data_IF_039990890699
#
_entry.id   IF_039990890699
#
_cell.length_a   1.000
_cell.length_b   1.000
_cell.length_c   1.000
_cell.angle_alpha   90.00
_cell.angle_beta   90.00
_cell.angle_gamma   90.00
#
_symmetry.space_group_name_H-M   'P 1'
#
loop_
_entity.id
_entity.type
_entity.pdbx_description
1 polymer ?
#
# COMPACT_ATOMS: atom_id res chain seq x y z
N UNK A 1 -20.91 7.10 4.22
CA UNK A 1 -19.97 6.22 5.05
C UNK A 1 -20.12 7.14 6.35
N UNK A 2 -20.81 5.69 7.84
CA UNK A 2 -20.15 4.82 7.88
C UNK A 2 -19.94 4.82 9.38
N UNK A 3 -20.37 4.95 10.31
CA UNK A 3 -19.79 5.20 11.42
C UNK A 3 -19.15 4.69 12.26
N UNK A 4 -19.46 2.80 11.59
CA UNK A 4 -19.66 1.58 12.44
C UNK A 4 -17.99 1.15 12.76
N UNK A 5 -17.48 1.42 12.12
CA UNK A 5 -15.61 1.31 11.98
C UNK A 5 -14.78 2.39 12.81
N UNK A 6 -15.58 3.43 13.11
CA UNK A 6 -14.82 4.38 13.39
C UNK A 6 -15.54 4.48 15.10
N UNK A 7 -16.63 3.81 15.43
CA UNK A 7 -16.47 3.90 16.93
C UNK A 7 -16.45 3.51 17.89
N UNK A 8 -15.54 4.54 18.73
CA UNK A 8 -14.52 4.12 20.13
C UNK A 8 -13.23 4.18 19.35
N UNK A 9 -12.97 4.17 18.04
CA UNK A 9 -11.60 4.10 18.01
C UNK A 9 -10.73 5.66 18.45
N UNK A 10 -11.50 6.41 18.27
CA UNK A 10 -10.94 8.04 18.80
C UNK A 10 -11.67 8.41 20.14
N UNK A 11 -11.20 9.20 21.12
CA UNK A 11 -11.47 9.48 22.36
C UNK A 11 -10.90 10.98 22.30
N UNK A 12 -11.76 12.04 22.86
CA UNK A 12 -12.01 13.27 22.85
C UNK A 12 -11.10 13.63 24.10
N UNK A 13 -9.76 13.96 23.82
CA UNK A 13 -9.18 14.75 25.83
C UNK A 13 -8.67 15.94 25.38
N UNK A 14 -9.00 17.34 26.26
CA UNK A 14 -8.58 18.59 26.13
C UNK A 14 -8.30 19.29 24.46
N UNK A 15 -9.54 19.10 23.38
CA UNK A 15 -9.70 19.45 22.34
C UNK A 15 -8.99 18.76 21.20
N UNK A 16 -8.16 17.63 21.80
CA UNK A 16 -7.49 16.45 20.88
C UNK A 16 -7.79 15.58 20.64
N UNK A 17 -8.02 15.21 19.36
CA UNK A 17 -8.25 13.23 19.16
C UNK A 17 -7.06 12.18 19.53
N UNK A 18 -7.40 11.33 20.40
CA UNK A 18 -6.71 10.44 20.68
C UNK A 18 -6.94 8.90 20.60
N UNK A 19 -6.33 8.13 19.90
CA UNK A 19 -6.47 6.93 19.64
C UNK A 19 -6.83 5.79 20.82
N UNK A 20 -7.92 4.91 20.93
CA UNK A 20 -7.87 4.40 21.91
C UNK A 20 -7.14 2.77 22.15
N UNK A 21 -6.70 2.40 20.77
CA UNK A 21 -5.86 1.31 20.44
C UNK A 21 -7.60 0.55 20.00
N UNK A 22 -8.68 0.57 19.88
CA UNK A 22 -9.88 -0.08 19.50
C UNK A 22 -9.38 -0.56 18.12
N UNK A 23 -9.89 -1.26 17.60
CA UNK A 23 -9.88 -1.55 15.60
C UNK A 23 -11.40 -1.82 15.57
N UNK A 24 -12.02 -0.80 14.87
CA UNK A 24 -13.63 -1.66 14.55
C UNK A 24 -13.31 -2.50 13.44
N UNK A 25 -14.02 -3.45 13.47
CA UNK A 25 -14.06 -4.73 12.39
C UNK A 25 -15.63 -4.81 11.93
N UNK A 26 -15.58 -4.41 10.68
CA UNK A 26 -16.96 -3.85 10.17
C UNK A 26 -17.27 -5.33 9.44
N UNK A 27 -17.86 -6.29 9.59
CA UNK A 27 -18.45 -7.93 8.98
C UNK A 27 -18.95 -7.86 7.31
N UNK A 28 -19.87 -6.56 7.23
CA UNK A 28 -20.18 -6.02 5.99
C UNK A 28 -19.29 -6.06 4.78
N UNK A 29 -18.08 -4.96 5.56
CA UNK A 29 -17.38 -5.22 4.27
C UNK A 29 -16.31 -5.92 3.96
N UNK A 30 -15.55 -6.82 4.77
CA UNK A 30 -14.90 -8.23 4.71
C UNK A 30 -16.00 -8.88 4.09
N UNK A 31 -17.29 -9.52 3.96
CA UNK A 31 -18.27 -10.07 3.01
C UNK A 31 -18.47 -9.56 1.92
N UNK A 32 -18.30 -8.07 1.21
CA UNK A 32 -18.30 -7.32 0.17
C UNK A 32 -17.28 -7.92 -0.42
N UNK A 33 -16.10 -8.09 0.14
CA UNK A 33 -14.69 -8.15 -1.14
C UNK A 33 -15.23 -9.69 -2.02
N UNK A 34 -15.87 -10.63 -1.67
CA UNK A 34 -16.53 -11.62 -2.03
C UNK A 34 -17.02 -11.65 -3.68
N UNK A 35 -17.80 -10.32 -3.80
CA UNK A 35 -18.67 -9.93 -4.81
C UNK A 35 -17.90 -8.48 -5.66
N UNK A 36 -17.24 -8.07 -5.03
CA UNK A 36 -16.50 -6.53 -6.09
C UNK A 36 -16.27 -6.71 -7.28
N UNK A 37 -16.62 -5.98 -7.98
CA UNK A 37 -16.20 -6.19 -9.44
C UNK A 37 -15.60 -5.24 -9.84
N UNK A 38 -14.03 -5.29 -9.53
CA UNK A 38 -13.22 -3.85 -10.22
C UNK A 38 -12.15 -4.81 -10.58
N UNK A 39 -10.98 -3.56 -11.47
CA UNK A 39 -9.55 -4.79 -12.04
C UNK A 39 -8.57 -4.55 -10.90
N UNK A 40 -8.85 -3.73 -9.96
CA UNK A 40 -8.16 -3.67 -8.57
C UNK A 40 -8.60 -2.68 -7.77
N UNK A 41 -8.57 -3.13 -6.09
CA UNK A 41 -8.94 -2.93 -5.24
C UNK A 41 -7.98 -2.75 -4.42
N UNK A 42 -8.10 -1.67 -3.54
CA UNK A 42 -6.73 -0.94 -2.65
C UNK A 42 -7.88 -1.79 -1.29
N UNK A 43 -7.12 -2.76 -0.74
CA UNK A 43 -7.97 -3.01 0.80
C UNK A 43 -7.22 -2.24 1.83
N UNK A 44 -8.46 -1.59 2.72
CA UNK A 44 -7.95 -0.89 3.87
C UNK A 44 -7.35 0.17 3.65
N UNK A 45 -7.63 1.30 2.93
CA UNK A 45 -6.58 2.10 2.28
C UNK A 45 -6.78 3.20 3.24
N UNK A 46 -7.71 3.33 4.49
CA UNK A 46 -7.41 4.55 5.20
C UNK A 46 -6.97 3.54 6.87
N UNK A 47 -6.81 2.01 6.79
CA UNK A 47 -6.41 1.24 7.95
C UNK A 47 -5.59 0.42 7.66
N UNK A 48 -5.07 -0.61 8.51
CA UNK A 48 -4.04 -1.92 8.51
C UNK A 48 -4.57 -2.94 8.74
N UNK A 49 -4.34 -4.00 7.44
CA UNK A 49 -5.02 -5.22 8.11
C UNK A 49 -4.64 -6.07 9.11
N UNK A 50 -2.69 -5.64 8.87
CA UNK A 50 -2.13 -6.73 9.85
C UNK A 50 -1.76 -5.95 11.07
N UNK A 51 -2.37 -4.43 11.54
CA UNK A 51 -2.57 -4.16 12.70
C UNK A 51 -2.67 -4.73 13.96
N UNK A 52 -1.90 -4.77 15.11
CA UNK A 52 -1.43 -5.68 16.07
C UNK A 52 -2.40 -5.98 16.67
N UNK A 53 -3.67 -5.69 16.78
CA UNK A 53 -5.46 -5.49 18.08
C UNK A 53 -6.16 -5.81 16.51
N UNK A 54 -5.93 -6.32 15.06
CA UNK A 54 -6.48 -6.96 15.00
C UNK A 54 -5.93 -8.62 14.67
N UNK A 55 -7.30 -9.33 15.16
CA UNK A 55 -6.80 -10.83 15.77
C UNK A 55 -6.73 -11.58 14.45
N UNK A 56 -5.85 -13.10 13.85
CA UNK A 56 -5.66 -13.78 13.02
C UNK A 56 -6.60 -14.22 12.39
N UNK A 57 -7.67 -14.55 13.01
CA UNK A 57 -9.14 -15.67 12.87
C UNK A 57 -9.48 -13.79 11.89
N UNK A 58 -9.71 -13.00 12.38
CA UNK A 58 -10.51 -11.42 11.44
C UNK A 58 -9.30 -11.56 10.03
N UNK A 59 -8.07 -11.88 10.24
CA UNK A 59 -7.32 -11.73 8.88
C UNK A 59 -7.35 -12.63 7.94
N UNK A 60 -7.36 -13.67 8.64
CA UNK A 60 -8.12 -15.36 7.44
C UNK A 60 -9.25 -14.97 6.84
N UNK A 61 -10.54 -14.48 7.62
CA UNK A 61 -11.56 -14.06 6.85
C UNK A 61 -11.69 -13.55 5.81
N UNK A 62 -10.68 -12.52 6.13
CA UNK A 62 -10.25 -11.08 5.05
C UNK A 62 -9.95 -11.73 3.99
N UNK A 63 -8.90 -12.53 4.12
CA UNK A 63 -8.29 -13.18 3.03
C UNK A 63 -9.15 -14.38 2.24
N UNK A 64 -9.97 -14.70 2.76
CA UNK A 64 -11.21 -16.29 2.72
C UNK A 64 -11.95 -15.05 1.50
N UNK A 65 -12.64 -14.41 2.02
CA UNK A 65 -13.09 -13.59 1.04
C UNK A 65 -12.81 -12.81 0.03
N UNK A 66 -11.60 -12.33 -0.04
CA UNK A 66 -11.15 -12.13 -1.29
C UNK A 66 -10.54 -13.02 -1.89
N UNK A 67 -10.12 -14.95 -1.81
CA UNK A 67 -10.24 -15.64 -2.37
C UNK A 67 -11.36 -16.19 -3.19
N UNK A 68 -12.48 -15.60 -2.14
CA UNK A 68 -13.86 -16.32 -2.70
C UNK A 68 -14.29 -15.13 -3.81
N UNK A 69 -13.47 -14.09 -4.04
CA UNK A 69 -13.91 -13.36 -5.35
C UNK A 69 -13.52 -14.12 -7.06
N UNK A 70 -14.83 -14.37 -7.64
CA UNK A 70 -14.81 -15.16 -9.08
C UNK A 70 -14.67 -13.46 -9.96
N UNK A 71 -14.49 -12.85 -9.57
CA UNK A 71 -14.46 -11.67 -10.34
C UNK A 71 -13.58 -10.92 -10.81
N UNK A 72 -12.57 -11.33 -10.96
CA UNK A 72 -11.29 -11.04 -11.17
C UNK A 72 -10.39 -9.69 -10.65
N UNK A 73 -11.15 -9.46 -9.45
CA UNK A 73 -10.97 -8.71 -8.82
C UNK A 73 -9.19 -8.90 -7.97
N UNK A 74 -8.13 -8.31 -8.51
CA UNK A 74 -6.74 -7.97 -8.18
C UNK A 74 -6.81 -6.91 -6.50
N UNK A 75 -6.73 -7.67 -5.57
CA UNK A 75 -6.76 -7.00 -4.39
C UNK A 75 -5.21 -7.14 -4.08
N UNK A 76 -5.10 -5.12 -3.36
CA UNK A 76 -3.84 -4.94 -2.39
C UNK A 76 -3.79 -4.48 -1.95
N UNK A 77 -2.96 -4.96 -0.77
CA UNK A 77 -2.92 -4.79 0.68
C UNK A 77 -1.72 -4.21 0.73
N UNK A 78 -1.47 -2.95 1.57
CA UNK A 78 -0.33 -2.59 2.23
C UNK A 78 -0.13 -2.07 3.30
N UNK A 79 0.59 -2.16 4.12
CA UNK A 79 1.27 -2.36 5.72
C UNK A 79 2.33 -1.74 5.84
N UNK A 80 2.35 -1.14 7.15
CA UNK A 80 3.68 -0.70 7.92
C UNK A 80 3.79 -1.63 9.02
N UNK A 81 3.51 -3.06 9.02
CA UNK A 81 3.64 -4.46 9.82
C UNK A 81 4.10 -5.34 9.06
N UNK A 82 5.01 -4.90 8.58
CA UNK A 82 6.07 -5.89 7.15
C UNK A 82 6.31 -7.19 7.81
N UNK A 83 6.90 -7.77 8.82
CA UNK A 83 7.31 -8.61 10.10
C UNK A 83 6.17 -9.35 10.16
N UNK A 84 4.88 -8.65 10.44
CA UNK A 84 3.46 -9.87 11.23
C UNK A 84 3.22 -10.01 9.56
N UNK A 85 3.02 -9.24 8.96
CA UNK A 85 1.97 -9.63 7.16
C UNK A 85 3.19 -10.96 6.55
N UNK A 86 4.66 -10.39 6.62
CA UNK A 86 5.42 -12.02 6.23
C UNK A 86 5.05 -13.42 7.17
N UNK A 87 4.97 -13.01 8.65
CA UNK A 87 4.83 -14.66 8.72
C UNK A 87 3.81 -15.05 8.73
N UNK A 88 2.19 -14.02 9.22
CA UNK A 88 0.87 -14.47 8.94
C UNK A 88 0.92 -15.26 6.80
N UNK A 89 1.61 -14.48 6.54
CA UNK A 89 1.77 -15.15 5.09
C UNK A 89 2.37 -16.62 4.88
N UNK A 90 2.62 -17.06 5.60
CA UNK A 90 3.16 -18.53 5.88
C UNK A 90 2.38 -19.31 6.12
N UNK A 91 1.17 -19.00 7.17
CA UNK A 91 -0.14 -19.42 7.32
C UNK A 91 -1.23 -19.53 6.39
N UNK A 92 -1.38 -18.57 5.97
CA UNK A 92 -2.32 -17.88 4.58
C UNK A 92 -2.18 -18.14 3.48
N UNK A 93 -3.45 -18.83 2.99
CA UNK A 93 -3.45 -19.21 1.40
C UNK A 93 -3.33 -17.09 0.61
N UNK A 94 -2.77 -17.30 0.08
CA UNK A 94 -2.58 -15.88 -0.94
C UNK A 94 -2.38 -16.26 -2.34
N UNK A 95 -3.69 -16.44 -2.52
CA UNK A 95 -3.85 -16.50 -4.22
C UNK A 95 -3.17 -15.51 -5.06
N UNK A 96 -3.40 -15.53 -6.57
CA UNK A 96 -2.69 -14.77 -7.36
C UNK A 96 -3.12 -13.55 -7.64
N UNK A 97 -4.46 -13.36 -7.07
CA UNK A 97 -5.06 -12.35 -7.32
C UNK A 97 -5.63 -11.60 -5.79
N UNK A 98 -4.11 -11.82 -4.87
CA UNK A 98 -3.94 -10.50 -3.71
C UNK A 98 -2.50 -10.56 -4.11
N UNK A 99 -2.15 -8.71 -3.99
CA UNK A 99 -0.96 -8.55 -4.05
C UNK A 99 -0.58 -7.97 -2.75
N UNK A 100 0.45 -8.30 -2.20
CA UNK A 100 0.94 -7.41 -0.93
C UNK A 100 2.14 -6.53 -1.21
N UNK A 101 1.90 -5.44 -0.99
CA UNK A 101 2.95 -4.43 -0.15
C UNK A 101 3.30 -3.95 0.87
N UNK A 102 4.40 -2.74 0.89
CA UNK A 102 4.60 -2.08 1.81
C UNK A 102 4.84 -1.05 1.69
N UNK A 103 4.64 0.06 3.32
CA UNK A 103 4.93 1.79 2.65
C UNK A 103 6.85 1.79 2.98
N UNK A 104 7.43 2.24 2.50
CA UNK A 104 8.61 2.87 2.91
C UNK A 104 9.12 3.77 2.22
N UNK A 105 9.02 4.95 3.30
CA UNK A 105 9.11 6.54 2.83
C UNK A 105 10.51 7.41 3.06
N UNK A 106 11.23 6.58 3.98
CA UNK A 106 12.81 6.59 3.69
C UNK A 106 13.77 5.43 4.28
N UNK A 107 14.91 5.18 4.02
CA UNK A 107 16.11 4.55 4.65
C UNK A 107 15.56 4.07 5.54
N UNK A 108 15.49 4.40 6.58
CA UNK A 108 15.30 3.28 7.90
C UNK A 108 14.13 2.75 8.14
N UNK A 109 13.27 2.95 6.67
CA UNK A 109 11.93 1.81 6.28
C UNK A 109 12.07 1.08 5.16
N UNK A 110 13.28 0.67 4.58
CA UNK A 110 13.81 -0.17 3.99
C UNK A 110 13.82 -1.43 4.31
N UNK A 111 14.27 -1.86 5.69
CA UNK A 111 14.14 -2.94 5.88
C UNK A 111 12.83 -3.91 5.72
N UNK A 112 11.61 -2.95 5.54
CA UNK A 112 10.63 -3.86 5.86
C UNK A 112 10.50 -4.22 4.14
N UNK A 113 10.93 -4.16 3.18
CA UNK A 113 11.26 -4.98 2.10
C UNK A 113 12.05 -6.72 2.21
N UNK A 114 13.02 -6.01 3.02
CA UNK A 114 13.25 -8.00 3.54
C UNK A 114 12.12 -8.78 3.68
N UNK A 115 11.36 -8.10 4.94
CA UNK A 115 10.14 -9.00 5.55
C UNK A 115 9.63 -8.99 4.00
N UNK A 116 9.03 -8.69 3.22
CA UNK A 116 8.19 -8.64 1.80
C UNK A 116 9.04 -9.43 1.05
N UNK A 117 9.99 -9.88 0.80
CA UNK A 117 10.71 -10.58 0.32
C UNK A 117 10.40 -12.44 1.01
N UNK A 118 10.01 -12.38 2.44
CA UNK A 118 9.52 -13.64 2.57
C UNK A 118 8.01 -13.95 2.69
N UNK A 119 6.96 -12.82 2.24
CA UNK A 119 5.94 -13.51 2.00
C UNK A 119 5.88 -14.33 0.72
N UNK A 120 4.26 -14.86 0.55
CA UNK A 120 4.32 -16.03 -0.09
C UNK A 120 3.13 -15.08 -1.75
N UNK A 121 2.77 -13.87 -1.73
CA UNK A 121 2.42 -13.26 -2.85
C UNK A 121 3.08 -12.97 -4.02
N UNK A 122 2.42 -13.69 -5.19
CA UNK A 122 3.33 -13.25 -6.67
C UNK A 122 3.61 -12.36 -6.97
N UNK A 123 3.05 -10.94 -6.63
CA UNK A 123 2.78 -9.58 -7.08
C UNK A 123 3.24 -8.81 -5.34
N UNK A 124 4.65 -8.61 -5.73
CA UNK A 124 4.70 -7.55 -4.10
C UNK A 124 5.17 -6.22 -4.29
N UNK A 125 4.61 -5.44 -4.10
CA UNK A 125 4.79 -3.99 -4.09
C UNK A 125 5.52 -3.14 -3.24
N UNK A 126 5.94 -1.92 -3.31
CA UNK A 126 6.66 -0.90 -1.98
C UNK A 126 5.68 0.64 -2.40
N UNK A 127 4.75 0.89 -1.57
CA UNK A 127 4.44 2.18 -1.65
C UNK A 127 5.75 3.17 -0.57
N UNK A 128 5.99 4.14 -1.81
CA UNK A 128 7.01 5.22 -0.99
C UNK A 128 6.46 5.99 -1.46
N UNK A 129 5.51 6.34 -0.13
CA UNK A 129 4.36 7.13 0.12
C UNK A 129 4.00 7.53 1.97
N UNK A 130 4.81 8.75 1.97
CA UNK A 130 5.49 10.02 1.34
C UNK A 130 7.08 9.08 1.19
N UNK A 131 7.34 10.07 0.07
CA UNK A 131 9.03 10.01 -0.25
C UNK A 131 9.77 11.34 0.27
N UNK A 132 10.76 10.87 1.60
CA UNK A 132 11.02 11.80 1.94
C UNK A 132 12.79 11.99 2.04
N UNK A 133 13.15 11.17 1.35
CA UNK A 133 14.65 11.29 0.88
C UNK A 133 14.67 10.02 -0.10
N UNK A 134 16.13 10.63 -0.83
CA UNK A 134 16.65 9.65 -1.61
C UNK A 134 16.51 8.15 -1.45
N UNK A 135 15.74 7.56 -2.43
CA UNK A 135 15.82 5.88 -1.91
C UNK A 135 17.07 5.35 -2.68
N UNK A 136 17.50 4.31 -2.54
CA UNK A 136 18.21 3.16 -3.49
C UNK A 136 17.57 1.67 -3.30
N UNK A 137 16.58 1.35 -3.86
CA UNK A 137 16.08 0.17 -4.09
C UNK A 137 16.03 -0.79 -4.84
N UNK A 138 17.11 -0.35 -5.57
CA UNK A 138 18.11 -1.62 -6.54
C UNK A 138 18.19 -2.84 -6.38
N UNK A 139 18.74 -3.19 -4.75
CA UNK A 139 18.42 -4.68 -4.37
C UNK A 139 17.19 -5.33 -4.33
N UNK A 140 16.18 -4.53 -4.22
CA UNK A 140 15.15 -5.53 -4.24
C UNK A 140 14.17 -5.30 -5.63
N UNK A 141 14.51 -4.54 -6.72
CA UNK A 141 14.13 -4.89 -8.22
C UNK A 141 15.03 -5.79 -8.52
N UNK A 142 16.39 -5.87 -8.63
CA UNK A 142 17.16 -6.67 -8.90
C UNK A 142 16.99 -8.14 -8.43
N UNK A 143 16.90 -8.79 -7.51
CA UNK A 143 15.98 -9.57 -7.00
C UNK A 143 15.13 -10.09 -7.28
N UNK A 144 14.17 -8.84 -7.75
CA UNK A 144 12.86 -9.17 -8.47
C UNK A 144 11.75 -9.87 -7.05
N UNK A 145 12.06 -9.13 -5.96
CA UNK A 145 11.49 -8.68 -4.93
C UNK A 145 10.21 -7.71 -5.07
N UNK A 146 10.35 -6.88 -6.03
CA UNK A 146 9.54 -5.67 -6.44
C UNK A 146 9.27 -6.16 -7.72
N UNK A 147 7.42 -5.97 -7.83
CA UNK A 147 7.26 -6.27 -9.21
C UNK A 147 6.23 -5.20 -9.29
N UNK A 148 6.11 -3.69 -8.56
CA UNK A 148 5.56 -2.89 -8.27
C UNK A 148 5.91 -1.54 -7.74
N UNK A 149 6.33 -0.59 -7.96
CA UNK A 149 6.81 0.48 -7.43
C UNK A 149 5.71 2.15 -7.67
N UNK A 150 5.34 2.18 -6.47
CA UNK A 150 4.33 3.25 -6.09
C UNK A 150 5.33 4.59 -5.79
N UNK A 151 5.09 5.95 -6.18
CA UNK A 151 5.76 6.82 -5.50
C UNK A 151 4.51 7.85 -5.48
N UNK A 152 4.75 8.86 -4.17
CA UNK A 152 3.59 9.72 -3.93
C UNK A 152 4.60 10.51 -2.82
N UNK A 153 4.10 12.02 -3.24
CA UNK A 153 4.36 12.99 -2.05
C UNK A 153 3.84 13.26 -0.98
N UNK A 154 4.23 14.03 -0.01
CA UNK A 154 3.22 14.28 1.37
C UNK A 154 2.30 14.87 1.23
N UNK A 155 1.03 14.72 1.79
CA UNK A 155 -0.41 15.86 1.65
C UNK A 155 -0.96 16.09 3.33
N UNK A 156 -1.12 17.48 3.32
CA UNK A 156 -2.07 18.05 4.49
C UNK A 156 -1.10 19.00 5.28
N UNK A 157 -1.91 19.37 6.55
CA UNK A 157 -1.07 20.21 7.35
C UNK A 157 0.30 19.92 7.55
N UNK A 158 1.83 20.19 7.38
CA UNK A 158 2.96 20.39 7.55
C UNK A 158 3.68 19.43 6.25
N UNK A 159 3.01 19.23 5.55
CA UNK A 159 3.27 18.53 4.24
C UNK A 159 5.38 18.53 4.13
N UNK A 160 5.95 17.81 4.18
CA UNK A 160 7.23 17.98 3.60
C UNK A 160 7.20 17.51 2.05
N UNK A 161 8.45 18.47 1.42
CA UNK A 161 8.58 18.46 0.11
C UNK A 161 9.16 17.22 -0.15
N UNK A 162 8.42 16.50 -1.02
CA UNK A 162 9.39 15.10 -2.36
C UNK A 162 10.32 16.27 -3.59
N UNK A 163 11.48 15.93 -3.06
CA UNK A 163 12.39 16.46 -4.48
C UNK A 163 11.75 15.91 -5.84
N UNK A 164 12.13 16.30 -6.83
CA UNK A 164 11.63 15.78 -8.48
C UNK A 164 12.41 14.85 -8.77
N UNK A 165 13.70 15.31 -8.27
CA UNK A 165 15.26 14.32 -8.83
C UNK A 165 14.92 12.95 -7.84
N UNK A 166 14.09 12.84 -6.79
CA UNK A 166 13.90 11.58 -5.77
C UNK A 166 12.77 10.64 -6.81
N UNK A 167 12.11 10.97 -6.73
CA UNK A 167 10.94 10.55 -7.87
C UNK A 167 11.55 9.84 -9.08
N UNK A 168 12.21 10.88 -9.96
CA UNK A 168 13.24 10.75 -11.10
C UNK A 168 14.15 9.42 -11.45
N UNK A 169 14.94 9.29 -9.80
CA UNK A 169 15.76 8.56 -9.69
C UNK A 169 15.37 7.21 -9.10
N UNK A 170 14.08 7.35 -8.52
CA UNK A 170 13.48 5.67 -8.92
C UNK A 170 12.68 5.70 -9.42
N UNK A 171 12.12 6.35 -10.56
CA UNK A 171 12.10 5.91 -11.92
C UNK A 171 13.34 4.93 -13.19
N UNK A 172 14.13 5.52 -12.66
CA UNK A 172 15.38 5.43 -13.41
C UNK A 172 15.41 3.82 -13.21
N UNK A 173 15.51 3.52 -11.88
CA UNK A 173 16.07 2.24 -11.25
C UNK A 173 14.84 1.06 -11.48
N UNK A 174 13.81 1.67 -11.61
CA UNK A 174 12.31 0.80 -12.00
C UNK A 174 12.80 0.59 -13.35
N UNK A 175 12.89 1.15 -14.25
CA UNK A 175 12.93 1.03 -15.74
C UNK A 175 14.20 -0.07 -16.58
N UNK A 176 15.37 0.47 -15.33
CA UNK A 176 16.81 -0.54 -15.36
C UNK A 176 16.31 -2.18 -15.19
N UNK A 177 15.21 -2.61 -14.19
CA UNK A 177 14.81 -3.69 -13.83
C UNK A 177 13.30 -4.06 -14.39
N UNK A 178 12.91 -3.24 -15.79
CA UNK A 178 11.55 -3.45 -16.12
C UNK A 178 10.34 -3.28 -15.45
N UNK A 179 10.49 -2.91 -14.07
CA UNK A 179 9.31 -2.81 -13.16
C UNK A 179 8.83 -2.22 -12.82
N UNK A 180 7.21 -1.91 -13.12
CA UNK A 180 6.09 -1.42 -13.20
C UNK A 180 6.37 0.10 -12.27
N UNK A 181 6.37 1.34 -12.70
CA UNK A 181 6.40 2.73 -12.06
C UNK A 181 4.95 3.12 -11.95
N UNK A 182 4.63 3.81 -10.95
CA UNK A 182 3.38 4.85 -10.72
C UNK A 182 3.48 6.06 -10.13
N UNK A 183 3.69 6.89 -10.42
CA UNK A 183 3.87 8.24 -10.02
C UNK A 183 2.30 9.13 -9.56
N UNK A 184 1.80 8.79 -7.95
CA UNK A 184 1.11 8.88 -7.71
C UNK A 184 0.29 10.36 -7.74
N UNK A 185 1.34 11.23 -6.53
CA UNK A 185 1.16 12.47 -6.56
C UNK A 185 2.68 13.52 -6.34
N UNK A 186 2.66 14.48 -6.26
CA UNK A 186 4.00 15.25 -6.49
C UNK A 186 3.37 15.76 -4.28
N UNK A 187 4.29 16.21 -3.75
CA UNK A 187 3.78 17.06 -2.57
C UNK A 187 3.03 18.28 -2.16
N UNK A 188 2.00 18.14 -1.33
CA UNK A 188 0.83 19.30 -1.68
C UNK A 188 0.20 19.94 -0.54
N UNK A 189 -0.25 20.70 -0.12
CA UNK A 189 -0.90 20.85 1.16
C UNK A 189 -2.37 19.91 0.80
N UNK A 190 -2.76 20.12 -0.02
CA UNK A 190 -4.19 19.24 -0.41
C UNK A 190 -3.66 18.55 -1.41
N UNK A 191 -4.34 17.18 -0.99
CA UNK A 191 -4.29 15.79 -2.03
C UNK A 191 -4.41 15.97 -3.65
N UNK A 192 -3.87 15.82 -4.39
CA UNK A 192 -3.55 15.97 -6.16
C UNK A 192 -4.45 17.42 -6.64
N UNK A 193 -3.66 18.43 -5.51
CA UNK A 193 -3.78 19.80 -5.90
C UNK A 193 -2.50 20.66 -6.13
N UNK A 194 -1.22 19.53 -6.88
CA UNK A 194 -0.34 20.29 -7.47
C UNK A 194 -0.72 20.97 -8.73
N UNK A 195 0.09 21.18 -9.33
CA UNK A 195 -0.25 22.63 -10.96
C UNK A 195 -0.71 21.67 -11.66
N UNK A 196 -0.44 20.22 -11.85
CA UNK A 196 -0.68 19.23 -13.08
C UNK A 196 -1.04 18.22 -12.54
N UNK A 197 -2.15 17.51 -12.47
CA UNK A 197 -2.49 16.46 -11.80
C UNK A 197 -3.07 15.98 -13.49
N UNK A 198 -3.02 13.91 -13.75
CA UNK A 198 -2.18 13.53 -13.03
C UNK A 198 -0.60 14.27 -12.79
N UNK A 199 0.14 13.45 -11.86
CA UNK A 199 1.47 14.64 -11.95
C UNK A 199 2.08 13.74 -12.98
N UNK A 200 3.41 14.69 -13.53
CA UNK A 200 4.04 14.13 -15.26
C UNK A 200 5.48 14.17 -14.80
N UNK A 201 6.53 13.35 -15.10
CA UNK A 201 8.30 13.36 -14.87
C UNK A 201 8.18 13.65 -16.86
N UNK A 202 9.09 14.72 -17.34
CA UNK A 202 9.22 14.97 -18.24
C UNK A 202 8.17 15.21 -19.39
N UNK A 203 7.10 15.74 -19.17
CA UNK A 203 5.53 15.68 -19.44
C UNK A 203 5.01 14.27 -20.00
N UNK A 204 5.64 13.69 -19.62
CA UNK A 204 4.83 11.85 -19.14
C UNK A 204 4.13 11.67 -18.12
N UNK A 205 2.65 11.18 -18.39
CA UNK A 205 1.84 10.68 -17.32
C UNK A 205 2.51 8.79 -16.68
N UNK A 206 3.28 8.66 -15.60
CA UNK A 206 3.72 7.48 -15.20
C UNK A 206 2.71 6.66 -14.23
N UNK A 207 1.85 6.05 -15.03
CA UNK A 207 1.21 5.06 -14.26
C UNK A 207 0.79 3.69 -14.83
N UNK A 208 1.60 2.94 -14.67
CA UNK A 208 1.93 1.60 -15.06
C UNK A 208 1.71 0.77 -14.07
N UNK A 209 1.40 -0.93 -14.51
CA UNK A 209 0.73 -1.30 -13.57
C UNK A 209 1.18 -3.10 -13.59
N UNK A 210 1.22 -3.86 -12.65
CA UNK A 210 2.09 -5.06 -13.44
C UNK A 210 0.61 -6.26 -13.77
N UNK A 211 1.28 -6.32 -14.43
CA UNK A 211 0.58 -7.62 -15.66
C UNK A 211 1.05 -8.61 -15.54
N UNK A 212 -0.74 -9.24 -15.43
CA UNK A 212 -0.96 -10.74 -14.65
C UNK A 212 -0.62 -11.56 -15.88
N UNK A 213 0.53 -12.16 -16.00
CA UNK A 213 0.42 -13.32 -17.23
C UNK A 213 -0.87 -14.09 -16.98
N UNK A 214 -1.01 -14.59 -17.93
CA UNK A 214 -2.12 -15.79 -17.73
C UNK A 214 -1.41 -16.59 -17.57
#
# INVERSE_FOLDING_TARGET
>A
MGNEGYEGTVKGERGKRVPTGKIGIVEKQIESLKTIKTKRLFVNSMSDTFHENVDAETIARVFDSMKANGNGTNFLICTKRSARMAEMSQTLDVPDNIWMGTTCGCQSSLHRLDDLRRTKAKIRFVSVEPLLEPLDITPWLADGTLKWVIVGGESGKGWRKMEKEWAEAILRQCQQFNVPFFLKQWSAFKPKSDAEYPPTIDGQVWHQYPQIKE
#
